data_IF_145306634865
#
_entry.id   IF_145306634865
#
_cell.length_a   1.000
_cell.length_b   1.000
_cell.length_c   1.000
_cell.angle_alpha   90.00
_cell.angle_beta   90.00
_cell.angle_gamma   90.00
#
_symmetry.space_group_name_H-M   'P 1'
#
loop_
_entity.id
_entity.type
_entity.pdbx_description
1 polymer ?
#
# COMPACT_ATOMS: atom_id res chain seq x y z
N UNK A 1 -23.70 -29.15 -4.91
CA UNK A 1 -24.80 -27.80 -5.24
C UNK A 1 -23.58 -27.06 -6.41
N UNK A 2 -23.89 -27.39 -7.60
CA UNK A 2 -22.84 -26.49 -8.45
C UNK A 2 -23.76 -25.25 -8.08
N UNK A 3 -22.43 -24.19 -8.05
CA UNK A 3 -23.35 -21.98 -8.29
C UNK A 3 -23.11 -22.20 -9.59
N UNK A 4 -23.77 -21.09 -10.09
CA UNK A 4 -23.93 -21.23 -11.62
C UNK A 4 -22.82 -20.49 -11.85
N UNK A 5 -22.18 -20.94 -13.03
CA UNK A 5 -21.75 -20.54 -13.92
C UNK A 5 -21.60 -19.06 -14.30
N UNK A 6 -21.14 -18.14 -13.51
CA UNK A 6 -21.04 -16.73 -13.83
C UNK A 6 -19.80 -16.82 -14.75
N UNK A 7 -19.77 -16.20 -15.71
CA UNK A 7 -18.78 -16.07 -16.80
C UNK A 7 -17.99 -15.49 -16.05
N UNK A 8 -16.80 -16.27 -16.29
CA UNK A 8 -15.57 -15.29 -15.33
C UNK A 8 -14.53 -14.71 -16.31
N UNK A 9 -14.40 -13.54 -16.58
CA UNK A 9 -13.14 -13.09 -17.36
C UNK A 9 -11.73 -13.67 -16.90
N UNK A 10 -11.29 -14.19 -17.90
CA UNK A 10 -9.57 -14.71 -17.63
C UNK A 10 -8.42 -13.18 -18.14
N UNK A 11 -7.66 -13.33 -16.98
CA UNK A 11 -6.51 -12.48 -17.65
C UNK A 11 -5.75 -13.18 -18.58
N UNK A 12 -5.14 -12.28 -19.85
CA UNK A 12 -4.40 -13.12 -20.92
C UNK A 12 -2.87 -13.11 -20.76
N UNK A 13 -2.46 -12.69 -19.36
CA UNK A 13 -1.31 -12.82 -18.63
C UNK A 13 -1.03 -13.44 -17.24
N UNK A 14 -1.91 -14.32 -16.76
CA UNK A 14 -1.86 -15.02 -15.50
C UNK A 14 -3.03 -15.62 -15.73
N UNK A 15 -2.72 -16.82 -14.77
CA UNK A 15 -4.14 -17.64 -14.33
C UNK A 15 -5.39 -17.25 -13.15
N UNK A 16 -5.60 -15.71 -13.00
CA UNK A 16 -6.35 -15.16 -12.40
C UNK A 16 -7.81 -14.67 -13.42
N UNK A 17 -8.69 -14.94 -12.47
CA UNK A 17 -9.86 -15.05 -13.05
C UNK A 17 -10.50 -13.74 -12.48
N UNK A 18 -11.99 -13.10 -12.96
CA UNK A 18 -12.63 -12.36 -12.62
C UNK A 18 -13.95 -12.18 -12.88
N UNK A 19 -15.00 -11.59 -11.72
CA UNK A 19 -16.45 -11.45 -12.66
C UNK A 19 -16.77 -10.23 -12.63
N UNK A 20 -15.88 -8.89 -13.27
CA UNK A 20 -16.47 -8.17 -13.96
C UNK A 20 -15.31 -7.52 -14.91
N UNK A 21 -15.56 -6.65 -15.88
CA UNK A 21 -14.39 -6.32 -16.52
C UNK A 21 -13.56 -4.72 -16.06
N UNK A 22 -14.10 -4.48 -15.23
CA UNK A 22 -13.36 -3.08 -14.25
C UNK A 22 -12.33 -4.31 -13.23
N UNK A 23 -12.62 -4.92 -12.87
CA UNK A 23 -11.58 -5.99 -11.87
C UNK A 23 -10.44 -6.38 -12.54
N UNK A 24 -10.95 -7.20 -14.39
CA UNK A 24 -9.97 -7.23 -14.59
C UNK A 24 -8.93 -6.59 -15.23
N UNK A 25 -9.55 -4.99 -16.16
CA UNK A 25 -8.80 -3.97 -16.33
C UNK A 25 -8.07 -3.38 -15.20
N UNK A 26 -8.66 -3.44 -13.82
CA UNK A 26 -7.29 -2.78 -12.56
C UNK A 26 -6.16 -4.31 -12.39
N UNK A 27 -6.75 -5.34 -12.60
CA UNK A 27 -5.74 -6.24 -12.38
C UNK A 27 -4.86 -6.54 -13.62
N UNK A 28 -4.72 -5.62 -14.55
CA UNK A 28 -4.39 -5.79 -15.67
C UNK A 28 -2.84 -5.18 -15.84
N UNK A 29 -3.24 -3.51 -14.87
CA UNK A 29 -2.76 -2.66 -14.39
C UNK A 29 -1.20 -3.09 -13.85
N UNK A 30 -1.46 -4.14 -13.41
CA UNK A 30 0.02 -4.95 -12.17
C UNK A 30 0.95 -5.74 -13.28
N UNK A 31 0.31 -6.45 -14.34
CA UNK A 31 0.95 -6.77 -15.56
C UNK A 31 1.86 -5.35 -16.60
N UNK A 32 1.32 -4.49 -16.54
CA UNK A 32 2.10 -3.39 -16.84
C UNK A 32 3.49 -3.11 -16.22
N UNK A 33 4.38 -3.18 -16.78
CA UNK A 33 5.97 -2.67 -15.63
C UNK A 33 5.27 -0.99 -15.99
N UNK A 34 4.91 -0.87 -14.93
CA UNK A 34 4.67 0.88 -14.87
C UNK A 34 5.62 1.83 -14.86
N UNK A 35 6.49 2.38 -15.65
CA UNK A 35 7.97 3.43 -15.54
C UNK A 35 8.14 4.09 -14.89
N UNK A 36 9.13 4.00 -14.03
CA UNK A 36 9.31 4.83 -12.91
C UNK A 36 9.89 6.37 -13.46
N UNK A 37 9.93 7.13 -14.07
CA UNK A 37 10.71 8.47 -14.45
C UNK A 37 11.36 8.97 -13.50
N UNK A 38 10.77 9.07 -12.26
CA UNK A 38 11.68 9.85 -11.83
C UNK A 38 12.83 9.47 -10.70
N UNK A 39 13.86 9.49 -11.34
CA UNK A 39 15.03 8.59 -10.94
C UNK A 39 15.36 9.95 -9.38
N UNK A 40 15.96 9.49 -8.31
CA UNK A 40 16.46 10.01 -7.26
C UNK A 40 18.27 10.31 -7.54
N UNK A 41 18.69 11.97 -7.14
CA UNK A 41 19.87 11.89 -8.18
C UNK A 41 20.94 11.53 -6.71
N UNK A 42 20.37 11.56 -5.45
CA UNK A 42 21.18 11.33 -4.54
C UNK A 42 21.41 9.57 -4.11
N UNK A 43 20.53 8.68 -5.12
CA UNK A 43 20.62 7.51 -5.31
C UNK A 43 20.10 6.85 -5.94
N UNK A 44 20.31 5.05 -6.43
CA UNK A 44 19.46 4.62 -7.38
C UNK A 44 17.72 4.30 -7.76
N UNK A 45 17.40 4.69 -6.38
CA UNK A 45 15.93 4.69 -5.88
C UNK A 45 14.91 5.44 -7.60
N UNK A 46 14.05 4.77 -7.91
CA UNK A 46 13.33 5.49 -9.44
C UNK A 46 12.19 5.47 -8.32
N UNK A 47 10.82 6.33 -8.87
CA UNK A 47 9.48 6.80 -7.90
C UNK A 47 8.24 6.61 -9.30
N UNK A 48 7.29 6.48 -9.24
CA UNK A 48 6.20 6.93 -10.31
C UNK A 48 5.95 8.34 -10.47
N UNK A 49 6.20 9.08 -9.17
CA UNK A 49 5.88 10.28 -9.02
C UNK A 49 6.71 11.40 -8.96
N UNK A 50 6.59 12.89 -8.96
CA UNK A 50 7.41 13.60 -8.19
C UNK A 50 7.05 13.72 -7.01
N UNK A 51 6.12 13.83 -6.48
CA UNK A 51 5.57 14.24 -4.77
C UNK A 51 6.25 13.06 -4.01
N UNK A 52 5.94 11.49 -4.32
CA UNK A 52 6.46 10.59 -3.82
C UNK A 52 8.45 10.52 -3.63
N UNK A 53 9.12 10.72 -4.99
CA UNK A 53 10.67 11.24 -4.96
C UNK A 53 11.23 12.29 -4.03
N UNK A 54 10.06 13.67 -4.41
CA UNK A 54 10.38 14.57 -3.06
C UNK A 54 10.39 13.85 -1.68
N UNK A 55 9.18 13.69 -1.42
CA UNK A 55 9.30 12.74 0.05
C UNK A 55 10.57 12.20 0.40
N UNK A 56 10.66 11.36 -0.68
CA UNK A 56 11.68 10.27 -0.32
C UNK A 56 13.31 11.36 0.01
N UNK A 57 13.85 12.44 -1.06
CA UNK A 57 14.62 13.17 -0.23
C UNK A 57 14.31 13.29 0.12
N UNK A 58 13.47 14.24 1.28
CA UNK A 58 13.06 15.00 2.32
C UNK A 58 13.63 14.52 3.52
N UNK A 59 13.19 13.05 3.83
CA UNK A 59 12.78 12.05 4.55
C UNK A 59 14.50 10.93 4.97
N UNK A 60 14.99 10.76 3.78
CA UNK A 60 15.79 9.46 3.73
C UNK A 60 16.95 10.17 3.50
N UNK A 61 17.19 11.58 2.66
CA UNK A 61 18.60 12.25 2.51
C UNK A 61 18.61 13.84 3.19
N UNK A 62 17.15 14.50 3.55
CA UNK A 62 17.78 15.61 3.77
C UNK A 62 17.32 15.24 5.47
N UNK A 63 16.63 14.58 6.48
CA UNK A 63 15.85 14.34 7.35
C UNK A 63 14.73 15.07 7.75
N UNK A 64 14.71 15.76 6.54
CA UNK A 64 13.09 17.12 7.08
C UNK A 64 11.72 16.17 7.09
N UNK A 65 11.90 14.96 7.81
CA UNK A 65 10.60 14.07 8.00
C UNK A 65 9.53 15.42 8.78
N UNK A 66 8.33 15.24 7.74
CA UNK A 66 7.29 16.47 8.39
C UNK A 66 6.76 16.09 9.37
N UNK A 67 6.34 14.76 9.65
CA UNK A 67 5.40 14.11 10.69
C UNK A 67 6.06 13.61 11.85
N UNK A 68 5.94 14.29 13.13
CA UNK A 68 6.21 13.76 14.38
C UNK A 68 5.48 12.96 14.92
N UNK A 69 5.76 11.97 15.74
CA UNK A 69 5.01 11.15 16.68
C UNK A 69 5.16 12.03 17.94
N UNK A 70 3.94 12.02 18.77
CA UNK A 70 3.60 12.77 19.82
C UNK A 70 4.42 11.32 21.20
N UNK A 71 4.11 10.28 21.16
CA UNK A 71 5.02 9.66 22.00
C UNK A 71 6.35 9.54 22.05
N UNK A 72 6.85 9.68 20.81
CA UNK A 72 8.47 8.93 20.73
C UNK A 72 9.41 9.81 19.56
N UNK A 73 10.51 9.72 19.61
CA UNK A 73 11.41 10.18 18.39
C UNK A 73 11.30 10.36 17.00
N UNK A 74 10.34 9.01 16.78
CA UNK A 74 10.16 8.58 15.30
C UNK A 74 9.88 9.88 14.56
N UNK A 75 10.16 9.81 13.44
CA UNK A 75 9.40 10.88 12.23
C UNK A 75 9.33 10.39 11.20
N UNK A 76 8.12 10.86 10.80
CA UNK A 76 7.45 9.97 9.35
C UNK A 76 7.51 11.15 8.41
N UNK A 77 7.57 10.44 6.89
CA UNK A 77 7.57 11.15 5.99
C UNK A 77 5.88 11.21 5.26
N UNK A 78 5.01 10.84 6.07
CA UNK A 78 3.51 10.86 5.92
C UNK A 78 2.57 10.52 6.77
N UNK A 79 1.76 11.56 6.96
CA UNK A 79 0.40 11.51 7.93
C UNK A 79 0.05 10.25 8.28
N UNK A 80 0.30 9.47 6.94
CA UNK A 80 -1.01 7.94 6.97
C UNK A 80 0.31 7.28 7.41
N UNK A 81 1.41 7.34 7.71
CA UNK A 81 2.16 6.02 8.26
C UNK A 81 2.45 6.71 9.86
N UNK A 82 2.66 7.91 10.24
CA UNK A 82 2.56 8.04 11.55
C UNK A 82 1.33 7.89 12.42
N UNK A 83 0.12 8.05 11.42
CA UNK A 83 -1.16 7.46 11.94
C UNK A 83 -1.29 6.34 12.38
N UNK A 84 -0.52 5.46 11.39
CA UNK A 84 -0.54 3.89 11.44
C UNK A 84 0.71 3.52 12.73
N UNK A 85 1.56 4.36 12.99
CA UNK A 85 2.48 4.08 13.67
C UNK A 85 1.78 4.54 15.27
N UNK A 86 0.90 5.82 15.27
CA UNK A 86 0.42 5.98 16.91
C UNK A 86 -0.46 4.90 17.28
N UNK A 87 -1.33 4.19 16.47
CA UNK A 87 -1.97 3.29 16.85
C UNK A 87 -1.34 1.94 17.67
N UNK A 88 -0.01 1.79 17.52
CA UNK A 88 1.29 0.57 18.12
C UNK A 88 1.14 1.23 19.58
N UNK A 89 1.08 2.66 20.02
CA UNK A 89 1.29 3.44 21.46
C UNK A 89 -0.08 3.18 22.20
N UNK A 90 -1.04 3.47 21.50
CA UNK A 90 -2.64 3.13 22.24
C UNK A 90 -3.38 2.31 22.13
N UNK A 91 -2.58 1.00 21.22
CA UNK A 91 -3.05 -0.30 21.19
C UNK A 91 -4.52 0.27 20.29
N UNK A 92 -4.64 0.53 19.04
CA UNK A 92 -5.62 0.72 18.13
C UNK A 92 -5.63 -0.28 17.44
N UNK A 93 -6.33 -1.21 17.58
CA UNK A 93 -6.39 -2.15 16.18
C UNK A 93 -7.69 -2.47 15.55
N UNK A 94 -7.83 -1.47 14.77
CA UNK A 94 -9.47 -1.65 13.94
C UNK A 94 -10.12 -1.86 12.82
N UNK A 95 -8.82 -3.58 12.82
CA UNK A 95 -9.21 -4.46 12.03
C UNK A 95 -9.22 -6.04 12.33
N UNK A 96 -10.14 -6.22 12.92
CA UNK A 96 -10.51 -7.64 13.40
C UNK A 96 -10.43 -9.05 12.73
N UNK A 97 -10.18 -9.81 12.98
CA UNK A 97 -10.11 -10.90 12.19
C UNK A 97 -11.52 -11.48 12.10
N UNK A 98 -12.20 -11.84 11.43
CA UNK A 98 -13.71 -13.20 11.23
C UNK A 98 -13.33 -14.24 11.88
N UNK A 99 -12.39 -14.79 11.58
CA UNK A 99 -11.85 -16.23 12.01
C UNK A 99 -11.24 -16.46 13.17
N UNK A 100 -10.82 -15.53 14.28
CA UNK A 100 -10.15 -15.35 15.63
C UNK A 100 -10.02 -14.30 16.15
N UNK A 101 -9.58 -14.23 17.64
CA UNK A 101 -9.95 -12.68 18.39
C UNK A 101 -8.57 -11.97 17.98
N UNK A 102 -7.70 -12.05 16.69
CA UNK A 102 -6.85 -11.26 16.82
C UNK A 102 -7.76 -9.85 16.01
N UNK A 103 -7.34 -8.89 16.26
CA UNK A 103 -7.00 -7.08 15.78
C UNK A 103 -6.26 -7.15 15.29
N UNK A 104 -5.66 -6.16 14.34
CA UNK A 104 -4.74 -5.63 13.25
C UNK A 104 -4.47 -4.44 13.57
N UNK A 105 -3.52 -3.46 13.04
CA UNK A 105 -3.63 -2.24 13.08
C UNK A 105 -3.20 -1.66 11.69
N UNK A 106 -3.71 -2.41 10.21
CA UNK A 106 -3.54 -2.51 8.97
C UNK A 106 -4.62 -3.56 8.28
N UNK A 107 -4.99 -2.78 7.09
CA UNK A 107 -6.28 -4.37 6.57
C UNK A 107 -5.78 -5.21 6.15
N UNK A 108 -4.64 -5.11 4.71
CA UNK A 108 -3.98 -6.61 4.69
C UNK A 108 -3.52 -7.17 5.07
N UNK A 109 -4.14 -7.79 6.69
CA UNK A 109 -3.32 -8.51 7.84
C UNK A 109 -4.79 -9.18 8.13
N UNK A 110 -6.15 -8.73 8.09
CA UNK A 110 -7.18 -9.36 8.29
C UNK A 110 -7.70 -10.57 7.40
N UNK A 111 -7.09 -10.79 6.38
CA UNK A 111 -7.39 -11.37 5.13
C UNK A 111 -6.93 -12.93 5.69
#
# INVERSE_FOLDING_TARGET
IVHPDIPQLLCPNCPATFLSNEQLETHEKKHVHIPKPHKCLQCDKKFQDRSTLLRHVDVIHNKEATFCCEYCPERFGSITKLVRHVRSHVGDRPYPCKYCEKSFTKSHHYT
#
